data_IF_101401824739
#
_entry.id   IF_101401824739
#
_cell.length_a   1.000
_cell.length_b   1.000
_cell.length_c   1.000
_cell.angle_alpha   90.00
_cell.angle_beta   90.00
_cell.angle_gamma   90.00
#
_symmetry.space_group_name_H-M   'P 1'
#
loop_
_entity.id
_entity.type
_entity.pdbx_description
1 polymer ?
#
# COMPACT_ATOMS: atom_id res chain seq x y z
N UNK A 1 -14.70 -17.94 -20.60
CA UNK A 1 -15.76 -17.35 -20.91
C UNK A 1 -15.97 -17.28 -22.41
N UNK A 2 -17.14 -17.33 -23.23
CA UNK A 2 -17.19 -16.83 -24.71
C UNK A 2 -16.81 -15.78 -25.15
N UNK A 3 -16.32 -15.44 -26.64
CA UNK A 3 -15.51 -14.66 -26.93
C UNK A 3 -16.96 -13.55 -27.45
N UNK A 4 -18.04 -14.03 -27.40
CA UNK A 4 -19.49 -13.94 -28.21
C UNK A 4 -20.23 -12.43 -26.65
N UNK A 5 -19.81 -13.51 -25.45
CA UNK A 5 -20.49 -13.09 -24.27
C UNK A 5 -19.48 -11.86 -23.91
N UNK A 6 -18.16 -11.95 -24.25
CA UNK A 6 -17.64 -10.84 -23.56
C UNK A 6 -17.88 -9.31 -24.33
N UNK A 7 -17.95 -10.24 -25.80
CA UNK A 7 -17.97 -8.94 -27.27
C UNK A 7 -19.68 -8.30 -26.76
N UNK A 8 -20.34 -8.77 -25.77
CA UNK A 8 -21.66 -8.26 -25.90
C UNK A 8 -21.33 -7.30 -24.27
N UNK A 9 -20.58 -7.91 -23.11
CA UNK A 9 -20.82 -7.47 -22.25
C UNK A 9 -19.84 -5.71 -22.39
N UNK A 10 -18.82 -5.52 -23.12
CA UNK A 10 -18.32 -4.23 -23.42
C UNK A 10 -18.92 -3.63 -24.49
N UNK A 11 -19.73 -3.73 -25.45
CA UNK A 11 -20.90 -3.59 -26.41
C UNK A 11 -21.35 -2.81 -25.18
N UNK A 12 -22.09 -2.95 -23.86
CA UNK A 12 -22.78 -2.46 -22.91
C UNK A 12 -21.98 -1.53 -21.97
N UNK A 13 -20.53 -1.74 -22.09
CA UNK A 13 -19.67 -1.16 -21.16
C UNK A 13 -18.58 -0.32 -21.81
N UNK A 14 -18.58 0.73 -23.04
CA UNK A 14 -17.75 0.79 -23.98
C UNK A 14 -16.73 1.71 -23.25
N UNK A 15 -16.73 2.80 -21.72
CA UNK A 15 -15.67 3.10 -21.18
C UNK A 15 -14.81 1.57 -20.75
N UNK A 16 -15.24 0.73 -20.11
CA UNK A 16 -14.53 -0.02 -19.24
C UNK A 16 -13.84 -0.67 -20.53
N UNK A 17 -14.20 -0.75 -21.74
CA UNK A 17 -13.40 -1.52 -23.01
C UNK A 17 -12.00 -0.63 -23.08
N UNK A 18 -12.32 0.85 -23.33
CA UNK A 18 -11.56 1.90 -23.37
C UNK A 18 -10.51 1.94 -22.11
N UNK A 19 -10.81 1.96 -20.71
CA UNK A 19 -9.77 1.57 -20.05
C UNK A 19 -9.06 -0.07 -19.87
N UNK A 20 -9.60 -1.13 -20.38
CA UNK A 20 -8.65 -1.76 -20.69
C UNK A 20 -8.01 -2.01 -21.73
N UNK A 21 -8.46 -1.61 -23.02
CA UNK A 21 -7.44 -0.68 -23.91
C UNK A 21 -6.14 0.22 -24.04
N UNK A 22 -6.76 1.24 -22.61
CA UNK A 22 -5.83 2.09 -22.59
C UNK A 22 -4.74 1.28 -21.39
N UNK A 23 -5.21 0.53 -20.49
CA UNK A 23 -4.07 -0.51 -19.54
C UNK A 23 -3.41 -0.97 -20.86
N UNK A 24 -4.00 -2.31 -21.07
CA UNK A 24 -2.57 -2.80 -22.58
C UNK A 24 -2.29 -1.91 -23.57
N UNK A 25 -2.49 -0.72 -24.01
CA UNK A 25 -1.81 -0.27 -24.49
C UNK A 25 -0.70 0.36 -23.83
N UNK A 26 -0.36 1.01 -22.57
CA UNK A 26 0.34 1.00 -21.69
C UNK A 26 1.66 -0.37 -21.39
N UNK A 27 0.53 -1.11 -21.49
CA UNK A 27 1.67 -2.43 -21.25
C UNK A 27 2.63 -2.74 -22.78
N UNK A 28 1.97 -2.32 -23.77
CA UNK A 28 2.48 -2.80 -25.20
C UNK A 28 3.14 -1.89 -25.79
N UNK A 29 2.90 -0.65 -25.23
CA UNK A 29 3.62 0.70 -25.95
C UNK A 29 4.12 1.44 -24.40
N UNK A 30 5.50 0.97 -23.71
CA UNK A 30 6.17 2.01 -22.97
C UNK A 30 6.16 3.32 -23.16
N UNK A 31 5.68 3.94 -22.73
CA UNK A 31 6.10 6.04 -23.73
C UNK A 31 7.70 5.96 -23.10
N UNK A 32 8.23 5.08 -24.40
CA UNK A 32 9.75 5.80 -25.30
C UNK A 32 9.57 7.35 -25.87
N UNK A 33 9.10 8.05 -25.23
CA UNK A 33 9.29 9.47 -26.45
C UNK A 33 8.44 10.56 -25.49
N UNK A 34 9.25 10.65 -24.25
CA UNK A 34 9.03 11.88 -23.61
C UNK A 34 9.42 12.34 -22.08
N UNK A 35 10.85 12.41 -21.48
CA UNK A 35 11.12 12.94 -20.25
C UNK A 35 12.74 12.46 -20.58
N UNK A 36 13.93 12.91 -20.90
CA UNK A 36 15.05 13.32 -20.32
C UNK A 36 15.61 12.52 -18.88
N UNK A 37 16.53 12.01 -19.68
CA UNK A 37 18.03 11.67 -18.85
C UNK A 37 18.37 11.16 -17.76
N UNK A 38 17.20 10.52 -16.96
CA UNK A 38 16.82 10.22 -16.18
C UNK A 38 16.88 8.04 -16.14
N UNK A 39 16.12 8.10 -17.19
CA UNK A 39 15.58 6.89 -17.42
C UNK A 39 17.20 5.84 -17.73
N UNK A 40 17.99 6.18 -18.50
CA UNK A 40 19.61 5.39 -18.64
C UNK A 40 19.81 4.46 -17.23
N UNK A 41 19.36 5.03 -16.31
CA UNK A 41 20.17 4.35 -15.04
C UNK A 41 18.97 3.27 -13.94
N UNK A 42 17.66 3.06 -14.71
CA UNK A 42 17.07 2.58 -14.30
C UNK A 42 16.86 0.92 -14.62
N UNK A 43 17.26 0.52 -15.84
CA UNK A 43 17.37 -0.96 -16.51
C UNK A 43 18.69 -0.93 -16.28
N UNK A 44 19.72 -1.45 -16.34
CA UNK A 44 20.67 -1.82 -15.99
C UNK A 44 21.35 -1.72 -14.74
N UNK A 45 21.77 -3.28 -14.35
CA UNK A 45 21.70 -3.29 -12.85
C UNK A 45 23.57 -2.65 -12.44
N UNK A 46 23.70 -1.49 -12.26
CA UNK A 46 24.65 -0.80 -11.55
C UNK A 46 24.41 0.31 -10.35
N UNK A 47 24.92 -0.35 -9.49
CA UNK A 47 24.88 0.49 -8.01
C UNK A 47 23.66 1.03 -7.73
N UNK A 48 22.88 0.32 -6.84
CA UNK A 48 21.81 0.72 -5.98
C UNK A 48 22.58 1.51 -5.03
N UNK A 49 23.82 1.48 -4.47
CA UNK A 49 23.58 1.80 -3.44
C UNK A 49 24.23 3.64 -2.55
N UNK A 50 24.18 4.38 -3.38
CA UNK A 50 24.46 5.57 -3.17
C UNK A 50 23.36 6.75 -3.75
N UNK A 51 21.91 6.30 -3.76
CA UNK A 51 20.44 7.20 -3.88
C UNK A 51 19.82 6.62 -2.98
N UNK A 52 19.07 7.78 -2.04
CA UNK A 52 18.22 7.82 -0.98
C UNK A 52 17.00 6.70 -1.61
N UNK A 53 16.49 7.10 -3.33
CA UNK A 53 15.63 5.61 -4.04
C UNK A 53 16.29 4.96 -4.24
N UNK A 54 17.41 4.18 -4.31
CA UNK A 54 17.87 3.22 -4.24
C UNK A 54 17.70 2.27 -2.74
N UNK A 55 18.17 3.01 -1.85
CA UNK A 55 17.81 2.23 -0.08
C UNK A 55 16.65 1.94 -0.30
N UNK A 56 16.03 2.81 -0.45
CA UNK A 56 14.32 2.71 -1.22
C UNK A 56 13.91 1.08 -1.37
N UNK A 57 14.11 0.80 -2.72
CA UNK A 57 13.66 -0.26 -2.82
C UNK A 57 14.47 -1.49 -2.93
N UNK A 58 15.74 -0.99 -1.78
CA UNK A 58 16.50 -2.18 -1.28
C UNK A 58 15.64 -2.44 0.18
N UNK A 59 15.05 -1.83 0.44
CA UNK A 59 13.87 -1.76 1.46
C UNK A 59 12.65 -2.94 0.69
N UNK A 60 12.28 -2.36 -0.02
CA UNK A 60 11.22 -2.90 -0.86
C UNK A 60 11.78 -4.47 -1.37
N UNK A 61 12.81 -5.35 -1.70
CA UNK A 61 13.53 -5.99 -1.96
C UNK A 61 13.93 -6.87 -0.46
N UNK A 62 13.46 -6.21 0.65
CA UNK A 62 13.25 -7.18 1.82
C UNK A 62 12.43 -7.33 2.53
N UNK A 63 11.48 -6.42 2.48
CA UNK A 63 10.00 -6.70 2.94
C UNK A 63 8.72 -6.89 1.94
N UNK A 64 9.04 -6.63 0.61
CA UNK A 64 7.55 -6.77 -0.40
C UNK A 64 7.55 -8.10 -0.88
N UNK A 65 8.89 -9.27 -0.60
CA UNK A 65 8.31 -10.26 -1.82
C UNK A 65 7.48 -10.45 -3.09
N UNK A 66 6.46 -10.72 -2.47
CA UNK A 66 4.93 -10.63 -3.55
C UNK A 66 4.85 -9.28 -4.09
N UNK A 67 5.15 -8.62 -3.69
CA UNK A 67 4.68 -7.30 -4.42
C UNK A 67 5.60 -6.46 -5.26
N UNK A 68 6.95 -6.53 -4.02
CA UNK A 68 8.46 -6.32 -5.20
C UNK A 68 8.01 -6.30 -6.55
N UNK A 69 7.54 -7.45 -7.51
CA UNK A 69 7.99 -7.79 -8.78
C UNK A 69 6.95 -6.70 -9.57
N UNK A 70 6.04 -6.79 -8.70
CA UNK A 70 4.85 -6.10 -9.21
C UNK A 70 5.12 -4.20 -9.36
N UNK A 71 5.85 -3.93 -8.24
CA UNK A 71 6.06 -2.31 -7.82
C UNK A 71 7.27 -2.14 -9.03
N UNK A 72 8.33 -3.06 -9.12
CA UNK A 72 9.13 -2.63 -10.00
C UNK A 72 9.05 -2.78 -11.40
N UNK A 73 8.01 -3.79 -11.68
CA UNK A 73 7.17 -3.44 -13.22
C UNK A 73 6.13 -2.09 -13.61
N UNK A 74 5.96 -1.70 -12.76
CA UNK A 74 5.02 -0.33 -13.08
C UNK A 74 5.70 0.72 -13.34
N UNK A 75 5.37 1.91 -14.32
CA UNK A 75 5.60 2.55 -15.35
C UNK A 75 6.36 3.40 -14.03
N UNK A 76 7.45 4.33 -14.62
CA UNK A 76 8.45 4.83 -13.37
C UNK A 76 7.91 6.23 -12.74
N UNK A 77 6.79 6.69 -13.67
CA UNK A 77 6.24 7.75 -12.92
C UNK A 77 5.28 7.31 -11.39
N UNK A 78 4.67 5.80 -11.61
CA UNK A 78 4.46 5.07 -10.37
C UNK A 78 5.27 4.23 -9.31
N UNK A 79 6.41 3.55 -9.91
CA UNK A 79 7.09 2.59 -9.62
C UNK A 79 7.67 3.23 -7.77
N UNK A 80 8.15 4.47 -8.16
CA UNK A 80 9.10 5.18 -6.62
C UNK A 80 7.77 5.46 -6.10
N UNK A 81 6.71 5.94 -6.71
CA UNK A 81 5.65 6.66 -5.07
C UNK A 81 4.83 5.27 -4.81
N UNK A 82 4.43 4.18 -5.38
CA UNK A 82 3.88 2.77 -5.04
C UNK A 82 5.08 2.35 -3.68
N UNK A 83 6.10 2.29 -4.23
CA UNK A 83 7.51 1.80 -3.68
C UNK A 83 7.29 2.76 -2.16
N UNK A 84 7.52 3.61 -2.12
CA UNK A 84 7.43 4.53 -0.98
C UNK A 84 5.96 4.41 -0.10
N UNK A 85 4.80 4.81 -0.62
CA UNK A 85 3.50 4.12 -0.29
C UNK A 85 3.79 3.19 0.56
N UNK A 86 4.35 2.05 -0.32
CA UNK A 86 4.31 0.56 0.67
C UNK A 86 5.35 0.76 1.77
N UNK A 87 6.57 1.42 1.65
CA UNK A 87 7.41 1.08 2.93
C UNK A 87 6.77 1.97 4.20
N UNK A 88 6.29 3.46 3.82
CA UNK A 88 5.21 3.85 4.62
C UNK A 88 4.17 3.24 5.36
N UNK A 89 3.95 2.04 5.00
CA UNK A 89 2.52 1.63 5.60
C UNK A 89 2.97 0.32 6.01
N UNK A 90 3.98 -0.10 5.50
CA UNK A 90 5.06 -1.17 5.92
C UNK A 90 5.73 -0.77 7.21
N UNK A 91 6.27 0.61 7.61
CA UNK A 91 6.60 0.87 8.74
C UNK A 91 5.60 1.43 10.11
N UNK A 92 4.61 1.41 9.35
CA UNK A 92 3.13 1.77 10.33
C UNK A 92 2.69 0.16 10.77
N UNK A 93 2.28 -0.56 10.01
CA UNK A 93 2.28 -1.89 10.67
C UNK A 93 3.78 -2.47 11.47
N UNK A 94 4.84 -2.24 11.26
CA UNK A 94 5.81 -2.72 12.10
C UNK A 94 5.60 -2.20 13.66
N UNK A 95 5.27 -0.33 13.68
CA UNK A 95 4.94 0.12 14.91
C UNK A 95 3.65 -0.47 15.65
N UNK A 96 2.47 -1.16 14.78
CA UNK A 96 1.30 -1.85 15.16
C UNK A 96 1.80 -3.02 15.99
N UNK A 97 2.79 -3.56 15.53
CA UNK A 97 2.72 -5.35 15.37
C UNK A 97 4.07 -5.55 16.63
N UNK A 98 4.21 -4.55 16.87
CA UNK A 98 5.95 -4.12 17.78
C UNK A 98 5.33 -4.54 19.45
N UNK A 99 5.54 -5.99 19.91
CA UNK A 99 4.85 -5.88 21.33
C UNK A 99 5.40 -5.57 22.45
N UNK A 100 6.73 -4.79 22.26
CA UNK A 100 7.65 -4.57 23.11
C UNK A 100 6.92 -3.00 23.53
N UNK A 101 6.38 -2.12 22.58
CA UNK A 101 5.63 -0.88 22.37
C UNK A 101 4.41 -0.66 23.44
N UNK A 102 4.46 -0.18 24.71
CA UNK A 102 2.93 -0.47 25.27
C UNK A 102 2.05 0.12 24.71
N UNK A 103 0.81 -0.45 24.64
CA UNK A 103 -0.64 0.34 23.77
C UNK A 103 -0.71 1.89 23.70
N UNK A 104 -0.85 2.68 25.31
CA UNK A 104 -0.75 3.65 25.26
C UNK A 104 0.23 4.64 24.88
N UNK A 105 1.71 4.37 24.54
CA UNK A 105 2.85 4.64 23.67
C UNK A 105 2.22 4.83 22.06
N UNK A 106 2.04 3.66 21.73
CA UNK A 106 2.00 3.84 19.98
C UNK A 106 1.29 4.54 19.79
N UNK A 107 0.34 4.73 20.09
CA UNK A 107 -0.78 6.41 19.77
C UNK A 107 -0.32 7.58 19.89
N UNK A 108 1.24 7.63 20.54
CA UNK A 108 1.87 9.16 20.43
C UNK A 108 2.82 8.62 19.42
N UNK A 109 3.15 7.72 18.93
CA UNK A 109 4.03 7.27 18.13
C UNK A 109 3.07 7.58 16.75
N UNK A 110 2.71 7.16 15.94
CA UNK A 110 1.96 7.51 14.93
C UNK A 110 1.70 9.05 14.58
N UNK A 111 1.72 9.48 15.76
CA UNK A 111 1.67 11.56 15.93
C UNK A 111 2.62 11.83 16.09
N UNK A 112 3.95 11.05 16.53
CA UNK A 112 5.02 11.64 16.66
C UNK A 112 6.22 10.34 16.80
N UNK A 113 6.83 10.33 15.90
CA UNK A 113 7.93 9.30 15.64
C UNK A 113 9.13 9.45 15.94
N UNK A 114 9.60 9.02 17.66
CA UNK A 114 10.63 9.50 18.46
C UNK A 114 10.83 7.82 19.00
N UNK A 115 10.96 6.82 18.24
CA UNK A 115 11.41 5.51 19.03
C UNK A 115 12.79 4.83 18.54
N UNK A 116 13.33 4.33 18.95
CA UNK A 116 14.26 2.97 19.33
C UNK A 116 13.75 1.29 19.09
N UNK A 117 13.34 1.09 18.21
CA UNK A 117 12.75 -0.37 17.94
C UNK A 117 13.74 -1.61 18.24
N UNK A 118 13.49 -2.25 18.94
CA UNK A 118 14.18 -3.51 19.80
C UNK A 118 14.21 -4.67 19.02
N UNK A 119 12.94 -5.50 18.69
CA UNK A 119 12.53 -6.47 18.09
C UNK A 119 12.09 -7.02 17.15
N UNK A 120 11.78 -6.27 16.38
CA UNK A 120 10.87 -6.30 14.80
C UNK A 120 11.89 -6.69 13.70
N UNK A 121 11.10 -7.65 13.17
CA UNK A 121 11.98 -8.16 11.77
C UNK A 121 11.77 -7.27 10.54
N UNK A 122 11.12 -6.04 10.39
CA UNK A 122 11.62 -4.89 9.89
C UNK A 122 12.05 -3.62 9.91
N UNK A 123 12.38 -3.88 11.19
CA UNK A 123 12.96 -2.68 12.14
C UNK A 123 14.07 -1.82 11.23
N UNK A 124 14.76 -2.29 10.59
CA UNK A 124 16.05 -1.17 9.67
C UNK A 124 14.91 -0.68 9.34
N UNK A 125 13.75 -0.39 8.81
CA UNK A 125 13.32 -0.21 8.06
C UNK A 125 12.80 1.57 8.53
N UNK A 126 12.46 1.25 9.31
CA UNK A 126 11.79 2.28 10.79
C UNK A 126 13.73 3.31 11.37
N UNK A 127 14.73 2.44 11.18
CA UNK A 127 15.44 3.54 11.65
C UNK A 127 15.97 4.01 10.81
N UNK A 128 16.22 3.38 9.55
CA UNK A 128 16.54 4.45 8.07
C UNK A 128 15.16 5.30 7.50
N UNK A 129 13.85 5.63 7.99
CA UNK A 129 13.12 6.17 7.49
C UNK A 129 13.07 7.39 7.49
N UNK A 130 14.13 8.20 7.45
CA UNK A 130 14.51 9.42 7.30
C UNK A 130 14.93 9.48 5.37
N UNK A 131 15.20 7.59 5.10
CA UNK A 131 15.54 7.96 3.09
C UNK A 131 14.20 7.96 2.56
N UNK A 132 13.27 7.19 4.02
CA UNK A 132 11.42 7.26 2.84
C UNK A 132 11.04 8.28 2.99
N UNK A 133 11.65 9.36 4.26
CA UNK A 133 11.24 10.74 4.08
C UNK A 133 11.36 12.05 3.23
N UNK A 134 12.94 11.74 2.93
CA UNK A 134 13.45 12.08 1.90
C UNK A 134 12.63 12.24 0.20
N UNK A 135 12.69 11.21 0.49
CA UNK A 135 12.07 10.57 -1.43
C UNK A 135 10.48 10.95 -1.14
N UNK A 136 9.64 10.77 -0.44
CA UNK A 136 8.32 11.71 -0.36
C UNK A 136 7.88 12.78 -0.52
N UNK A 137 8.77 13.91 0.43
CA UNK A 137 9.60 15.15 0.02
C UNK A 137 8.95 15.47 -1.06
N UNK A 138 9.97 14.62 -2.30
CA UNK A 138 10.61 15.02 -3.16
C UNK A 138 8.99 14.71 -4.23
N UNK A 139 7.93 14.03 -4.06
CA UNK A 139 6.74 13.60 -4.75
C UNK A 139 6.25 14.47 -5.50
N UNK A 140 5.07 14.75 -5.93
CA UNK A 140 3.91 15.87 -6.09
C UNK A 140 3.22 15.68 -5.22
N UNK A 141 2.76 17.14 -4.87
CA UNK A 141 1.97 17.35 -4.04
C UNK A 141 0.60 16.30 -3.83
N UNK A 142 0.23 16.24 -4.54
CA UNK A 142 -1.21 15.22 -4.89
C UNK A 142 -0.87 14.03 -4.68
N UNK A 143 0.36 13.16 -4.63
CA UNK A 143 1.01 12.07 -4.31
C UNK A 143 1.18 11.85 -2.64
N UNK A 144 1.64 13.26 -2.44
CA UNK A 144 2.06 13.23 -0.84
C UNK A 144 0.92 13.78 -0.20
N UNK A 145 -0.66 14.36 -0.65
CA UNK A 145 -1.39 14.40 0.13
C UNK A 145 -2.25 13.08 -0.22
N UNK A 146 -2.72 12.37 -1.12
CA UNK A 146 -2.73 11.35 -1.00
C UNK A 146 -2.25 9.78 -0.38
N UNK A 147 -1.29 9.77 0.03
CA UNK A 147 -0.96 9.19 0.69
C UNK A 147 -0.65 9.59 2.40
N UNK A 148 -0.55 10.54 2.51
CA UNK A 148 -0.78 11.14 4.16
C UNK A 148 -1.97 11.20 4.47
N UNK A 149 -2.80 11.47 3.58
CA UNK A 149 -4.48 11.31 4.12
C UNK A 149 -4.91 9.33 4.24
N UNK A 150 -4.34 9.06 3.70
CA UNK A 150 -4.57 7.43 3.62
C UNK A 150 -4.02 6.56 5.20
N UNK A 151 -2.49 7.21 5.30
CA UNK A 151 -1.41 6.79 6.38
C UNK A 151 -2.33 7.42 7.51
N UNK A 152 -3.02 8.73 7.28
CA UNK A 152 -3.14 8.99 8.70
C UNK A 152 -4.65 8.13 8.96
N UNK A 153 -5.14 7.81 8.08
CA UNK A 153 -6.85 7.22 8.45
C UNK A 153 -6.40 5.55 8.72
N UNK A 154 -5.35 5.51 8.48
CA UNK A 154 -5.02 3.69 8.65
C UNK A 154 -4.25 4.02 10.27
N UNK A 155 -3.28 4.90 10.53
CA UNK A 155 -2.38 5.17 11.73
C UNK A 155 -3.58 5.59 12.73
N UNK A 156 -4.57 6.51 12.59
CA UNK A 156 -6.10 6.28 13.61
C UNK A 156 -6.71 5.40 13.91
N UNK A 157 -7.08 4.55 12.66
CA UNK A 157 -7.72 3.30 12.87
C UNK A 157 -7.75 2.31 13.39
N UNK A 158 -5.86 1.94 13.35
CA UNK A 158 -5.04 0.64 14.40
C UNK A 158 -5.28 1.17 15.84
N UNK A 159 -4.97 2.81 15.84
CA UNK A 159 -4.79 2.99 17.28
C UNK A 159 -6.06 2.85 18.06
N UNK A 160 -7.04 3.06 17.35
CA UNK A 160 -8.43 3.15 17.73
C UNK A 160 -9.13 1.16 18.27
N UNK A 161 -8.33 0.72 17.32
CA UNK A 161 -8.89 -0.69 17.14
C UNK A 161 -7.74 -1.14 18.09
N UNK A 162 -6.48 -1.39 18.52
CA UNK A 162 -5.79 -1.42 19.94
C UNK A 162 -6.45 -1.51 21.01
N UNK A 163 -7.29 -0.48 21.21
CA UNK A 163 -8.03 -0.32 22.44
C UNK A 163 -9.32 -1.25 22.43
N UNK A 164 -10.18 -1.59 21.24
CA UNK A 164 -11.15 -2.64 21.25
C UNK A 164 -11.06 -3.69 21.22
N UNK A 165 -9.53 -4.30 21.07
CA UNK A 165 -8.91 -5.55 21.49
C UNK A 165 -9.13 -6.45 22.78
N UNK A 166 -9.43 -5.18 24.03
CA UNK A 166 -9.99 -5.92 25.29
C UNK A 166 -11.18 -6.18 25.64
N UNK A 167 -12.03 -6.30 24.12
CA UNK A 167 -13.71 -6.88 24.07
C UNK A 167 -13.64 -7.46 23.20
N UNK A 168 -15.30 -8.12 23.05
CA UNK A 168 -15.21 -8.82 22.07
C UNK A 168 -15.56 -8.25 20.61
N UNK A 169 -14.97 -8.86 19.48
CA UNK A 169 -14.34 -7.78 18.06
C UNK A 169 -15.86 -8.52 17.27
N UNK A 170 -17.02 -7.70 16.98
CA UNK A 170 -17.99 -8.08 15.91
C UNK A 170 -17.44 -7.87 14.34
N UNK A 171 -18.55 -8.61 13.64
CA UNK A 171 -18.17 -8.42 12.11
C UNK A 171 -18.30 -6.95 11.52
N UNK A 172 -18.71 -6.31 11.98
CA UNK A 172 -19.00 -4.82 11.76
C UNK A 172 -17.40 -3.85 11.74
N UNK A 173 -16.89 -4.08 12.98
CA UNK A 173 -15.60 -3.87 13.49
C UNK A 173 -14.70 -3.96 12.74
N UNK A 174 -14.40 -5.29 12.48
CA UNK A 174 -13.70 -6.02 11.63
C UNK A 174 -13.29 -5.75 10.27
N UNK A 175 -14.71 -5.25 9.79
CA UNK A 175 -15.01 -4.57 8.44
C UNK A 175 -14.33 -3.66 8.41
N UNK A 176 -14.96 -2.84 9.59
CA UNK A 176 -14.32 -1.08 9.75
C UNK A 176 -12.56 -1.14 10.06
N UNK A 177 -11.95 -2.26 10.50
CA UNK A 177 -11.01 -2.28 10.42
C UNK A 177 -10.04 -2.47 9.38
N UNK A 178 -10.78 -3.71 8.89
CA UNK A 178 -9.95 -4.31 7.28
C UNK A 178 -10.19 -2.94 6.31
N UNK A 179 -11.12 -1.85 6.49
CA UNK A 179 -11.16 -1.12 5.82
C UNK A 179 -10.43 -0.04 5.89
N UNK A 180 -9.61 0.70 7.09
CA UNK A 180 -9.00 1.72 7.90
C UNK A 180 -7.60 1.07 7.15
N UNK A 181 -7.42 0.09 7.10
CA UNK A 181 -5.88 -0.63 6.50
C UNK A 181 -5.91 -1.06 5.27
N UNK A 182 -6.82 -1.04 4.53
CA UNK A 182 -6.90 -1.02 3.01
C UNK A 182 -6.63 0.39 2.26
N UNK A 183 -7.62 1.03 2.76
CA UNK A 183 -7.52 2.60 2.40
C UNK A 183 -7.85 2.48 0.77
N UNK A 184 -7.86 3.74 -0.18
CA UNK A 184 -7.61 4.36 -1.48
C UNK A 184 -6.72 4.59 -2.01
N UNK A 185 -5.65 4.86 -1.24
CA UNK A 185 -4.33 5.58 -2.06
C UNK A 185 -4.01 4.99 -2.94
N UNK A 186 -3.46 3.49 -3.22
CA UNK A 186 -3.66 3.43 -4.68
C UNK A 186 -4.32 3.97 -6.30
N UNK A 187 -5.65 3.80 -5.65
CA UNK A 187 -6.60 4.24 -6.80
C UNK A 187 -6.66 6.01 -6.92
N UNK A 188 -6.29 6.46 -6.22
CA UNK A 188 -6.04 7.75 -5.76
C UNK A 188 -4.31 8.24 -6.87
N UNK A 189 -3.53 7.65 -6.90
CA UNK A 189 -2.01 7.59 -7.35
C UNK A 189 -2.32 7.24 -8.12
N UNK A 190 -3.62 6.06 -9.34
CA UNK A 190 -3.01 5.94 -10.73
C UNK A 190 -4.26 6.68 -11.42
N UNK A 191 -4.91 7.75 -10.74
CA UNK A 191 -5.90 8.64 -11.11
C UNK A 191 -4.68 9.58 -11.19
N UNK A 192 -4.52 9.85 -10.37
CA UNK A 192 -3.16 11.05 -10.21
C UNK A 192 -2.35 11.48 -11.40
N UNK A 193 -1.95 9.85 -11.75
CA UNK A 193 -1.25 10.09 -12.73
C UNK A 193 -1.74 9.31 -14.30
N UNK A 194 -2.35 9.80 -14.22
CA UNK A 194 -3.45 9.99 -15.75
C UNK A 194 -3.90 8.44 -16.39
N UNK A 195 -3.31 7.63 -15.46
CA UNK A 195 -3.46 6.07 -15.87
C UNK A 195 -4.66 5.74 -16.24
N UNK A 196 -5.68 6.00 -15.24
CA UNK A 196 -6.90 5.60 -14.91
C UNK A 196 -7.78 6.53 -14.74
N UNK A 197 -8.89 6.65 -15.37
CA UNK A 197 -10.05 7.78 -15.22
C UNK A 197 -11.00 6.99 -13.78
N UNK A 198 -11.21 7.01 -12.98
CA UNK A 198 -12.09 6.26 -11.53
C UNK A 198 -13.17 7.09 -11.70
N UNK A 199 -13.92 8.05 -12.59
CA UNK A 199 -15.13 8.53 -12.57
C UNK A 199 -16.05 7.42 -13.88
N UNK A 200 -15.45 6.27 -13.89
CA UNK A 200 -16.05 4.91 -14.72
C UNK A 200 -16.46 4.11 -14.00
N UNK A 201 -15.55 3.98 -12.35
CA UNK A 201 -16.20 2.70 -11.79
C UNK A 201 -17.05 3.12 -10.52
N UNK A 202 -17.40 1.80 -9.84
CA UNK A 202 -17.97 2.47 -8.80
C UNK A 202 -17.21 2.14 -7.47
N UNK A 203 -17.42 3.43 -6.51
CA UNK A 203 -16.66 3.98 -5.45
C UNK A 203 -16.40 2.74 -4.53
N UNK A 204 -17.66 1.54 -4.58
CA UNK A 204 -17.14 0.84 -3.73
C UNK A 204 -15.61 -0.74 -4.18
N UNK A 205 -15.57 -0.76 -5.34
CA UNK A 205 -15.13 -1.44 -5.56
C UNK A 205 -13.69 -1.75 -5.08
N UNK A 206 -12.99 -0.34 -4.74
CA UNK A 206 -11.39 -0.30 -3.98
C UNK A 206 -11.69 -0.73 -2.97
N UNK A 207 -12.64 -0.41 -2.39
CA UNK A 207 -13.27 -0.77 -0.83
C UNK A 207 -13.19 -2.23 -0.52
N UNK A 208 -13.96 -2.87 -1.46
CA UNK A 208 -14.08 -4.67 -1.71
C UNK A 208 -13.09 -5.13 -1.93
N UNK A 209 -12.16 -4.57 -2.83
CA UNK A 209 -10.57 -5.20 -3.22
C UNK A 209 -9.47 -5.34 -2.04
N UNK A 210 -9.69 -4.02 -0.97
CA UNK A 210 -9.30 -3.33 -0.01
C UNK A 210 -9.51 -4.78 1.20
N UNK A 211 -10.36 -4.50 1.39
CA UNK A 211 -11.24 -5.69 2.07
C UNK A 211 -10.60 -7.19 1.89
N UNK A 212 -10.69 -7.79 1.00
CA UNK A 212 -10.95 -9.25 0.22
C UNK A 212 -8.98 -9.02 0.57
N UNK A 213 -8.14 -8.51 0.32
CA UNK A 213 -6.76 -8.80 0.74
C UNK A 213 -6.28 -8.83 2.03
N UNK A 214 -6.98 -7.66 2.94
CA UNK A 214 -6.46 -8.20 4.18
C UNK A 214 -7.42 -9.23 5.10
N UNK A 215 -8.74 -9.08 4.67
CA UNK A 215 -9.43 -10.31 5.41
C UNK A 215 -8.60 -11.76 5.08
N UNK A 216 -8.24 -11.98 3.51
CA UNK A 216 -7.62 -13.16 3.55
C UNK A 216 -6.23 -13.00 4.22
N UNK A 217 -5.56 -11.85 4.41
CA UNK A 217 -4.06 -11.71 5.43
C UNK A 217 -4.54 -12.53 6.75
N UNK A 218 -5.45 -11.68 7.21
CA UNK A 218 -6.05 -11.99 8.58
C UNK A 218 -6.26 -13.75 8.81
N UNK A 219 -7.48 -14.29 7.92
CA UNK A 219 -7.80 -15.65 8.24
C UNK A 219 -6.14 -16.31 7.78
N UNK A 220 -4.92 -15.94 7.20
CA UNK A 220 -3.74 -16.64 6.70
C UNK A 220 -3.23 -16.90 8.00
N UNK A 221 -3.39 -15.98 9.14
CA UNK A 221 -2.21 -15.22 9.80
C UNK A 221 -2.90 -16.05 11.51
N UNK A 222 -3.96 -16.26 11.70
CA UNK A 222 -4.98 -16.79 12.74
C UNK A 222 -4.02 -17.39 13.57
N UNK A 223 -2.94 -17.80 13.40
CA UNK A 223 -2.33 -18.80 14.58
C UNK A 223 -0.76 -18.04 15.00
N UNK A 224 -0.38 -17.02 14.29
CA UNK A 224 0.64 -16.36 14.39
C UNK A 224 -0.43 -15.11 15.36
N UNK A 225 -1.02 -15.05 14.79
CA UNK A 225 -1.52 -13.74 15.87
C UNK A 225 -2.19 -14.27 17.29
N UNK A 226 -2.42 -15.32 17.01
CA UNK A 226 -2.65 -16.08 18.49
C UNK A 226 -1.13 -16.43 19.36
N UNK A 227 -0.30 -16.77 18.85
CA UNK A 227 0.83 -16.95 19.35
C UNK A 227 1.33 -15.34 20.14
N UNK A 228 0.80 -14.43 19.23
CA UNK A 228 1.22 -13.07 19.90
C UNK A 228 0.57 -12.58 20.58
N UNK A 229 -0.57 -12.81 20.85
CA UNK A 229 -1.39 -12.52 22.06
C UNK A 229 -2.14 -11.54 21.11
N UNK A 230 -2.80 -11.44 20.05
CA UNK A 230 -3.32 -10.63 19.02
C UNK A 230 -4.79 -11.45 18.62
N UNK A 231 -5.45 -11.19 18.31
CA UNK A 231 -7.08 -11.65 17.72
C UNK A 231 -7.76 -10.53 17.26
N UNK A 232 -7.61 -10.83 16.02
CA UNK A 232 -8.35 -9.92 14.86
C UNK A 232 -9.24 -10.75 14.23
N UNK A 233 -9.73 -11.95 14.34
CA UNK A 233 -10.60 -12.67 13.83
C UNK A 233 -11.73 -12.24 14.69
N UNK A 234 -12.78 -12.11 14.17
CA UNK A 234 -14.10 -12.05 14.74
C UNK A 234 -15.03 -12.87 15.51
N UNK A 235 -15.74 -12.59 16.71
CA UNK A 235 -15.95 -13.54 17.18
C UNK A 235 -17.58 -14.26 16.69
N UNK A 236 -17.94 -13.72 16.43
CA UNK A 236 -19.00 -14.03 14.85
C UNK A 236 -19.20 -14.77 14.37
N UNK A 237 -18.08 -15.11 13.82
CA UNK A 237 -17.44 -15.77 12.54
C UNK A 237 -17.26 -17.63 12.78
#
# INVERSE_FOLDING_TARGET
MDLASDALYFALRPQQLRSLLQLSALFLYPASSQTNSHHSQLQHGLTYEATTAGVCFDYLRKTGRSLRPVIEALHPELALPICIFYLILRGLDTIEDDVSIPVGRKRSIFTAPSVQFKEEKDRDLLVDFNNVNAEFKKMKSAYQKAIGEVTGIMGHGMADFIQSMEGDTTVGEYDLYCWYVAGDGLTRLFTEAEFVDFTIGDSNLHKSMGLMLYKNNIIRDVWEDHCDGRRLWPQEA
#
